data_IF_624314323477
#
_entry.id   IF_624314323477
#
_cell.length_a   1.000
_cell.length_b   1.000
_cell.length_c   1.000
_cell.angle_alpha   90.00
_cell.angle_beta   90.00
_cell.angle_gamma   90.00
#
_symmetry.space_group_name_H-M   'P 1'
#
loop_
_entity.id
_entity.type
_entity.pdbx_description
1 polymer ?
#
# COMPACT_ATOMS: atom_id res chain seq x y z
N UNK A 1 -27.07 52.46 30.31
CA UNK A 1 -26.88 51.35 29.57
C UNK A 1 -25.86 50.74 29.48
N UNK A 2 -25.52 49.39 29.71
CA UNK A 2 -24.43 48.66 29.49
C UNK A 2 -24.64 47.74 28.75
N UNK A 3 -23.59 47.96 27.47
CA UNK A 3 -23.05 46.68 26.48
C UNK A 3 -22.88 45.74 27.22
N UNK A 4 -23.20 44.24 26.96
CA UNK A 4 -22.40 43.16 27.06
C UNK A 4 -21.81 42.39 25.53
N UNK A 5 -20.57 42.35 25.68
CA UNK A 5 -19.63 41.74 24.21
C UNK A 5 -19.77 40.54 24.95
N UNK A 6 -20.96 39.45 24.20
CA UNK A 6 -20.27 38.24 23.86
C UNK A 6 -19.19 38.15 23.05
N UNK A 7 -17.99 37.71 23.63
CA UNK A 7 -17.27 37.02 22.73
C UNK A 7 -17.59 35.14 22.74
N UNK A 8 -17.90 34.71 21.17
CA UNK A 8 -18.15 33.33 21.03
C UNK A 8 -16.70 33.03 20.96
N UNK A 9 -15.98 31.99 21.77
CA UNK A 9 -15.26 31.35 21.53
C UNK A 9 -15.27 30.09 20.61
N UNK A 10 -14.95 30.48 19.44
CA UNK A 10 -14.07 29.73 18.25
C UNK A 10 -13.14 28.60 18.17
N UNK A 11 -13.55 27.73 19.44
CA UNK A 11 -12.31 26.67 19.45
C UNK A 11 -12.89 25.02 19.31
N UNK A 12 -13.52 24.45 18.64
CA UNK A 12 -14.28 23.21 18.24
C UNK A 12 -14.24 22.87 17.17
N UNK A 13 -13.30 23.12 15.99
CA UNK A 13 -13.15 22.70 14.71
C UNK A 13 -11.82 22.52 14.18
N UNK A 14 -11.03 21.94 15.31
CA UNK A 14 -9.81 21.57 14.58
C UNK A 14 -9.49 20.01 15.33
N UNK A 15 -10.41 19.80 16.26
CA UNK A 15 -10.47 18.16 16.36
C UNK A 15 -10.71 17.09 15.42
N UNK A 16 -11.79 17.25 15.03
CA UNK A 16 -13.16 16.54 14.20
C UNK A 16 -11.96 16.57 13.02
N UNK A 17 -11.18 17.42 12.24
CA UNK A 17 -10.42 17.24 11.26
C UNK A 17 -9.32 16.16 11.20
N UNK A 18 -8.59 16.17 12.29
CA UNK A 18 -7.30 15.36 12.59
C UNK A 18 -8.03 13.95 13.13
N UNK A 19 -9.10 13.39 13.87
CA UNK A 19 -9.52 12.59 13.72
C UNK A 19 -10.18 11.63 12.33
N UNK A 20 -10.70 12.40 11.43
CA UNK A 20 -10.99 12.15 10.34
C UNK A 20 -9.79 11.58 9.22
N UNK A 21 -8.53 12.41 9.23
CA UNK A 21 -7.83 12.12 8.73
C UNK A 21 -6.80 10.89 9.21
N UNK A 22 -7.01 10.49 10.74
CA UNK A 22 -6.44 8.96 10.90
C UNK A 22 -7.57 8.27 11.21
N UNK A 23 -8.30 8.41 11.22
CA UNK A 23 -9.57 6.82 10.59
C UNK A 23 -9.39 6.74 8.64
N UNK A 24 -8.96 7.44 8.16
CA UNK A 24 -8.77 7.63 7.01
C UNK A 24 -7.67 6.58 5.85
N UNK A 25 -7.00 7.37 7.04
CA UNK A 25 -5.41 6.56 6.86
C UNK A 25 -5.29 5.12 7.41
N UNK A 26 -6.77 4.18 8.16
CA UNK A 26 -6.38 3.02 8.82
C UNK A 26 -7.03 2.12 8.19
N UNK A 27 -7.42 2.50 6.34
CA UNK A 27 -8.58 1.76 5.85
C UNK A 27 -7.71 1.38 4.07
N UNK A 28 -6.56 1.79 4.15
CA UNK A 28 -5.71 1.88 3.30
C UNK A 28 -6.10 0.03 2.14
N UNK A 29 -5.75 -0.85 3.20
CA UNK A 29 -5.63 -2.29 2.79
C UNK A 29 -7.53 -2.56 3.07
N UNK A 30 -7.84 -3.14 1.85
CA UNK A 30 -9.54 -4.06 2.00
C UNK A 30 -9.61 -5.20 3.20
N UNK A 31 -9.80 -5.53 4.30
CA UNK A 31 -9.97 -7.07 4.76
C UNK A 31 -11.09 -7.96 4.39
N UNK A 32 -11.91 -7.34 3.40
CA UNK A 32 -12.97 -8.10 3.13
C UNK A 32 -12.23 -8.46 1.57
N UNK A 33 -11.56 -8.53 0.87
CA UNK A 33 -10.92 -9.14 -0.28
C UNK A 33 -10.40 -10.46 -0.61
N UNK A 34 -10.53 -11.50 -1.22
CA UNK A 34 -9.66 -12.57 -1.26
C UNK A 34 -8.32 -11.85 -1.39
N UNK A 35 -7.18 -12.02 -1.20
CA UNK A 35 -6.07 -11.67 -1.36
C UNK A 35 -5.48 -12.14 -2.84
N UNK A 36 -5.57 -13.21 -3.02
CA UNK A 36 -5.62 -14.39 -4.53
C UNK A 36 -6.28 -13.36 -5.12
N UNK A 37 -7.65 -13.38 -5.47
CA UNK A 37 -8.59 -13.21 -6.48
C UNK A 37 -8.71 -11.28 -6.64
N UNK A 38 -7.91 -10.67 -5.85
CA UNK A 38 -7.49 -9.51 -6.04
C UNK A 38 -6.06 -9.26 -7.04
N UNK A 39 -5.21 -10.73 -6.65
CA UNK A 39 -4.22 -10.65 -7.72
C UNK A 39 -4.55 -11.11 -8.96
N UNK A 40 -5.50 -11.97 -8.83
CA UNK A 40 -5.46 -12.36 -10.26
C UNK A 40 -6.13 -11.02 -11.09
N UNK A 41 -7.24 -10.68 -10.38
CA UNK A 41 -7.83 -9.62 -11.13
C UNK A 41 -7.12 -8.09 -11.61
N UNK A 42 -5.96 -8.12 -10.43
CA UNK A 42 -4.58 -7.04 -11.15
C UNK A 42 -3.78 -7.62 -12.53
N UNK A 43 -3.66 -9.22 -12.33
CA UNK A 43 -3.08 -8.94 -13.74
C UNK A 43 -3.58 -9.02 -14.55
N UNK A 44 -5.05 -9.42 -14.60
CA UNK A 44 -6.02 -9.40 -16.26
C UNK A 44 -5.78 -8.02 -16.67
N UNK A 45 -5.73 -6.76 -15.68
CA UNK A 45 -5.77 -5.74 -15.82
C UNK A 45 -4.40 -5.19 -16.30
N UNK A 46 -3.12 -5.77 -15.65
CA UNK A 46 -1.96 -5.27 -16.33
C UNK A 46 -1.59 -6.19 -17.72
N UNK A 47 -2.08 -7.14 -17.96
CA UNK A 47 -2.01 -7.50 -18.89
C UNK A 47 -2.66 -6.92 -20.22
N UNK A 48 -3.98 -6.31 -19.94
CA UNK A 48 -4.72 -5.52 -20.95
C UNK A 48 -3.75 -4.00 -21.20
N UNK A 49 -3.24 -3.84 -20.50
CA UNK A 49 -2.66 -2.39 -20.35
C UNK A 49 -1.49 -2.49 -20.78
N UNK A 50 -0.62 -3.80 -20.73
CA UNK A 50 0.43 -3.84 -20.76
C UNK A 50 1.66 -3.21 -19.63
N UNK A 51 1.31 -3.52 -18.57
CA UNK A 51 1.70 -3.06 -17.33
C UNK A 51 2.38 -4.25 -16.61
N UNK A 52 3.06 -4.23 -15.92
CA UNK A 52 3.38 -5.03 -14.46
C UNK A 52 2.60 -4.70 -13.40
N UNK A 53 2.30 -5.63 -12.09
CA UNK A 53 1.66 -5.49 -11.05
C UNK A 53 2.57 -5.21 -9.66
N UNK A 54 2.15 -4.54 -9.18
CA UNK A 54 3.10 -4.36 -7.90
C UNK A 54 2.09 -4.59 -6.49
N UNK A 55 2.01 -5.28 -5.88
CA UNK A 55 1.56 -6.02 -4.48
C UNK A 55 2.21 -4.69 -3.68
N UNK A 56 1.98 -4.32 -2.44
CA UNK A 56 2.33 -3.71 -1.20
C UNK A 56 1.54 -4.76 -0.58
N UNK A 57 2.33 -5.83 0.16
CA UNK A 57 1.80 -6.61 1.04
C UNK A 57 1.62 -6.10 2.39
N UNK A 58 0.75 -6.42 3.09
CA UNK A 58 0.74 -6.01 4.83
C UNK A 58 -0.35 -5.77 5.06
N UNK A 59 -0.61 -4.94 5.80
CA UNK A 59 -2.23 -4.10 6.28
C UNK A 59 -2.40 -2.88 7.08
N UNK A 60 -3.79 -2.71 7.52
CA UNK A 60 -3.64 -1.51 8.51
C UNK A 60 -2.97 -1.64 10.10
N UNK A 61 -2.75 -2.52 10.20
CA UNK A 61 -2.00 -2.96 11.37
C UNK A 61 -0.55 -2.16 11.78
N UNK A 62 0.11 -2.16 10.02
CA UNK A 62 1.02 -1.92 9.91
C UNK A 62 1.58 -0.48 9.94
N UNK A 63 2.07 0.25 10.82
CA UNK A 63 2.70 1.75 10.61
C UNK A 63 3.36 1.70 9.00
N UNK A 64 4.25 1.47 9.01
CA UNK A 64 5.10 1.50 7.58
C UNK A 64 4.25 1.37 6.59
N UNK A 65 3.49 0.83 6.53
CA UNK A 65 2.54 -0.12 5.37
C UNK A 65 1.90 1.56 5.33
N UNK A 66 1.18 2.13 6.01
CA UNK A 66 0.52 3.47 6.03
C UNK A 66 1.19 4.36 5.63
N UNK A 67 2.98 4.74 6.26
CA UNK A 67 3.62 5.35 5.71
C UNK A 67 3.83 5.74 4.36
N UNK A 68 4.14 4.27 3.47
CA UNK A 68 4.37 4.11 2.48
C UNK A 68 3.35 4.63 1.44
N UNK A 69 2.05 4.42 1.97
CA UNK A 69 0.71 4.98 1.00
C UNK A 69 0.97 5.86 0.82
N UNK A 70 1.19 6.61 2.00
CA UNK A 70 1.01 8.31 2.27
C UNK A 70 1.96 8.69 1.71
N UNK A 71 2.91 8.18 1.52
CA UNK A 71 4.07 8.66 0.74
C UNK A 71 4.38 8.48 -0.96
N UNK A 72 4.07 7.69 -1.28
CA UNK A 72 3.72 7.65 -2.87
C UNK A 72 2.25 8.24 -2.99
N UNK A 73 1.21 8.48 -2.25
CA UNK A 73 -0.11 9.43 -2.67
C UNK A 73 -0.14 10.71 -2.86
N UNK A 74 1.43 11.15 -1.62
CA UNK A 74 1.34 12.87 -1.95
C UNK A 74 2.07 13.09 -2.71
N UNK A 75 3.57 12.74 -3.12
CA UNK A 75 4.39 12.95 -3.97
C UNK A 75 3.84 13.10 -5.33
N UNK A 76 2.71 13.35 -6.37
CA UNK A 76 2.62 13.23 -7.63
C UNK A 76 3.16 13.15 -8.43
N UNK A 77 4.49 13.07 -8.73
CA UNK A 77 5.32 12.42 -9.14
C UNK A 77 5.91 10.77 -9.31
N UNK A 78 5.81 10.72 -8.32
CA UNK A 78 5.39 9.46 -7.39
C UNK A 78 4.39 8.62 -8.34
N UNK A 79 3.44 9.48 -7.54
CA UNK A 79 2.00 8.29 -7.91
C UNK A 79 1.77 8.48 -9.35
N UNK A 80 1.96 9.23 -10.39
CA UNK A 80 1.95 9.71 -11.89
C UNK A 80 2.91 8.14 -12.39
N UNK A 81 3.92 8.14 -12.01
CA UNK A 81 4.75 7.61 -12.61
C UNK A 81 4.43 5.91 -12.33
N UNK A 82 4.09 5.67 -10.93
CA UNK A 82 3.24 4.63 -10.52
C UNK A 82 2.32 3.91 -11.62
N UNK A 83 0.80 4.89 -11.77
CA UNK A 83 0.14 4.73 -12.74
C UNK A 83 0.03 4.77 -13.95
N UNK A 84 1.05 4.85 -14.53
CA UNK A 84 1.39 4.96 -16.13
C UNK A 84 2.03 3.72 -16.27
N UNK A 85 3.29 3.08 -15.27
CA UNK A 85 3.62 1.40 -15.58
C UNK A 85 3.62 0.10 -15.23
N UNK A 86 2.59 0.57 -13.79
CA UNK A 86 1.70 -0.10 -12.86
C UNK A 86 0.50 -0.13 -12.90
N UNK A 87 0.04 -1.40 -12.53
CA UNK A 87 -1.15 -2.31 -12.15
C UNK A 87 -0.70 -2.13 -10.67
N UNK A 88 -0.77 -1.04 -9.58
CA UNK A 88 -0.34 -0.91 -7.67
C UNK A 88 -1.44 -1.46 -6.99
N UNK A 89 -1.82 -2.48 -6.46
CA UNK A 89 -2.79 -2.97 -5.44
C UNK A 89 -2.11 -2.85 -3.94
N UNK A 90 -2.74 -2.94 -2.86
CA UNK A 90 -2.60 -3.02 -1.54
C UNK A 90 -3.02 -4.17 -1.04
N UNK A 91 -2.08 -5.03 -0.50
CA UNK A 91 -2.97 -6.74 -0.70
C UNK A 91 -2.83 -7.15 1.12
N UNK A 92 -3.95 -7.43 1.70
CA UNK A 92 -4.08 -7.79 3.02
C UNK A 92 -3.53 -8.65 3.07
N UNK A 93 -2.45 -8.82 4.47
CA UNK A 93 -2.02 -9.99 5.13
C UNK A 93 -2.33 -9.70 6.52
N UNK A 94 -2.79 -11.03 6.93
CA UNK A 94 -3.59 -11.39 8.30
C UNK A 94 -3.79 -13.09 8.15
N UNK A 95 -2.23 -13.20 8.91
CA UNK A 95 -2.85 -14.76 9.64
C UNK A 95 -3.21 -15.03 10.47
N UNK A 96 -3.75 -13.99 11.85
CA UNK A 96 -4.57 -14.48 12.60
C UNK A 96 -5.38 -15.46 12.78
N UNK A 97 -5.52 -16.61 13.67
CA UNK A 97 -6.30 -17.54 13.69
C UNK A 97 -7.76 -16.72 14.57
N UNK A 98 -7.50 -16.25 15.20
CA UNK A 98 -8.42 -15.46 16.14
C UNK A 98 -9.70 -14.56 15.45
N UNK A 99 -9.27 -14.15 14.13
CA UNK A 99 -10.23 -13.60 13.06
C UNK A 99 -10.86 -14.16 11.76
N UNK A 100 -10.25 -15.76 12.07
CA UNK A 100 -11.17 -17.13 11.36
C UNK A 100 -9.92 -18.20 10.13
N UNK A 101 -10.54 -19.30 10.24
CA UNK A 101 -9.53 -20.15 9.79
C UNK A 101 -9.38 -19.80 8.30
N UNK A 102 -10.56 -19.26 7.63
CA UNK A 102 -10.57 -18.82 6.46
C UNK A 102 -9.59 -18.10 6.24
N UNK A 103 -9.19 -16.69 7.12
CA UNK A 103 -8.44 -15.83 6.83
C UNK A 103 -6.96 -16.13 6.94
N UNK A 104 -6.58 -17.27 7.76
CA UNK A 104 -5.30 -18.06 7.91
C UNK A 104 -4.86 -18.48 6.77
N UNK A 105 -5.74 -19.56 6.24
CA UNK A 105 -5.95 -20.11 5.16
C UNK A 105 -5.55 -19.29 4.13
N UNK A 106 -6.33 -18.29 3.77
CA UNK A 106 -5.97 -16.85 2.64
C UNK A 106 -4.37 -16.27 3.09
N UNK A 107 -4.11 -16.26 3.93
CA UNK A 107 -2.70 -15.11 4.29
C UNK A 107 -2.08 -16.51 4.20
N UNK A 108 -1.53 -18.02 4.32
CA UNK A 108 -0.89 -18.82 4.05
C UNK A 108 -0.70 -18.78 2.46
N UNK A 109 -1.58 -18.99 1.83
CA UNK A 109 -1.81 -19.33 0.07
C UNK A 109 -1.27 -17.81 -0.35
N UNK A 110 -1.65 -16.39 0.08
CA UNK A 110 -0.99 -15.63 -0.18
C UNK A 110 1.01 -15.56 0.00
N UNK A 111 1.08 -16.09 1.07
CA UNK A 111 2.79 -16.21 0.95
C UNK A 111 3.31 -17.29 0.18
N UNK A 112 2.57 -18.70 -0.67
CA UNK A 112 2.82 -19.41 -1.49
C UNK A 112 3.04 -18.78 -2.46
N UNK A 113 1.87 -17.90 -2.86
CA UNK A 113 1.66 -17.42 -4.51
C UNK A 113 3.05 -16.35 -4.24
N UNK A 114 3.26 -15.95 -3.52
CA UNK A 114 4.15 -14.47 -3.70
C UNK A 114 5.60 -15.09 -3.04
N UNK A 115 5.95 -16.35 -3.41
CA UNK A 115 7.22 -16.99 -2.98
C UNK A 115 7.84 -16.34 -1.25
N UNK A 116 6.73 -17.08 -0.67
CA UNK A 116 7.09 -16.29 1.02
C UNK A 116 7.24 -14.70 0.82
N UNK A 117 7.27 -13.86 0.14
CA UNK A 117 7.49 -12.46 0.39
C UNK A 117 7.78 -12.03 1.93
N UNK A 118 7.23 -12.70 2.92
CA UNK A 118 7.03 -12.04 4.28
C UNK A 118 8.03 -12.45 4.99
N UNK A 119 8.74 -13.09 4.45
CA UNK A 119 10.57 -12.97 5.48
C UNK A 119 11.06 -11.93 5.33
N UNK A 120 10.82 -10.49 4.63
CA UNK A 120 11.38 -9.45 4.49
C UNK A 120 10.84 -8.81 5.36
N UNK A 121 9.45 -8.96 6.23
CA UNK A 121 9.05 -7.96 6.95
C UNK A 121 7.47 -7.04 6.61
N UNK A 122 7.49 -6.26 6.87
CA UNK A 122 6.24 -5.20 6.11
C UNK A 122 6.35 -4.00 6.10
N UNK A 123 5.87 -3.29 5.26
CA UNK A 123 5.67 -3.65 3.79
C UNK A 123 6.62 -4.26 3.13
N UNK A 124 5.90 -4.94 2.33
CA UNK A 124 6.76 -5.69 1.15
C UNK A 124 6.21 -6.01 0.38
N UNK A 125 6.91 -5.85 -0.84
CA UNK A 125 6.28 -5.14 -2.55
C UNK A 125 6.79 -6.28 -3.42
N UNK A 126 6.26 -6.95 -4.10
CA UNK A 126 6.27 -8.13 -4.54
C UNK A 126 5.77 -7.06 -6.08
N UNK A 127 6.74 -7.59 -7.14
CA UNK A 127 6.29 -7.40 -8.38
C UNK A 127 6.07 -8.42 -9.24
N UNK A 128 4.91 -8.40 -10.15
CA UNK A 128 4.77 -9.05 -11.08
C UNK A 128 4.21 -9.09 -12.38
N UNK A 129 4.88 -9.77 -13.72
CA UNK A 129 4.70 -9.16 -14.54
C UNK A 129 3.04 -9.86 -14.97
N UNK A 130 3.17 -9.66 -16.27
CA UNK A 130 1.68 -9.56 -16.89
C UNK A 130 1.40 -10.84 -17.29
N UNK A 131 1.75 -12.02 -16.63
CA UNK A 131 1.70 -13.30 -17.08
C UNK A 131 1.69 -13.74 -15.19
N UNK A 132 1.52 -12.61 -14.39
CA UNK A 132 1.83 -13.75 -13.12
C UNK A 132 2.80 -13.89 -12.29
N UNK A 133 3.88 -13.70 -12.95
CA UNK A 133 5.04 -14.58 -12.67
C UNK A 133 6.21 -13.21 -11.22
N UNK A 134 6.59 -13.74 -10.26
CA UNK A 134 7.25 -13.19 -9.40
C UNK A 134 8.45 -12.65 -9.95
N UNK A 135 8.57 -11.41 -10.16
CA UNK A 135 9.86 -11.06 -11.00
C UNK A 135 11.37 -9.98 -10.00
N UNK A 136 10.74 -9.96 -8.79
CA UNK A 136 11.44 -9.02 -8.17
C UNK A 136 10.02 -8.74 -6.79
N UNK A 137 11.47 -8.91 -5.11
CA UNK A 137 10.55 -9.12 -4.39
C UNK A 137 11.83 -7.77 -3.58
N UNK A 138 10.76 -6.82 -3.59
CA UNK A 138 11.41 -5.37 -2.69
C UNK A 138 11.16 -5.33 -0.98
N UNK A 139 12.62 -5.81 -0.40
CA UNK A 139 12.52 -5.50 1.56
C UNK A 139 12.54 -3.62 1.52
N UNK A 140 11.19 -3.11 2.23
CA UNK A 140 11.14 -1.60 2.32
C UNK A 140 12.39 -1.23 2.97
N UNK A 141 12.83 -1.65 4.08
CA UNK A 141 14.43 -1.43 4.64
C UNK A 141 15.25 -0.35 3.97
N UNK A 142 15.04 -0.94 2.61
CA UNK A 142 16.53 -0.69 1.81
C UNK A 142 15.51 0.84 0.76
N UNK A 143 14.51 1.02 1.10
CA UNK A 143 13.79 2.26 0.79
C UNK A 143 13.33 3.31 1.70
N UNK A 144 13.77 3.08 3.12
CA UNK A 144 13.47 3.98 4.04
C UNK A 144 14.87 4.97 4.19
N UNK A 145 14.21 5.85 4.60
CA UNK A 145 15.72 7.23 5.18
C UNK A 145 14.63 7.75 6.74
N UNK A 146 15.06 8.08 7.76
CA UNK A 146 14.70 8.14 8.89
C UNK A 146 13.39 7.61 9.66
N UNK A 147 12.37 8.75 9.76
CA UNK A 147 10.95 7.79 10.12
C UNK A 147 10.40 7.45 8.77
N UNK A 148 10.80 7.45 7.32
CA UNK A 148 9.81 7.53 6.66
C UNK A 148 10.59 6.80 5.03
N UNK A 149 10.71 7.36 4.18
CA UNK A 149 10.77 7.28 2.83
C UNK A 149 11.93 7.91 1.82
N UNK A 150 12.62 7.67 1.23
CA UNK A 150 14.08 8.54 0.48
C UNK A 150 13.31 8.33 -1.23
N UNK A 151 12.70 9.20 -1.83
CA UNK A 151 11.87 9.61 -2.80
C UNK A 151 12.95 8.83 -3.64
N UNK A 152 14.68 9.12 -3.86
CA UNK A 152 14.93 8.72 -5.07
C UNK A 152 15.61 7.13 -5.28
N UNK A 153 15.12 6.19 -3.61
CA UNK A 153 15.26 5.04 -3.36
C UNK A 153 14.39 4.18 -3.59
N UNK A 154 12.56 4.84 -3.66
CA UNK A 154 11.35 4.40 -3.99
C UNK A 154 11.04 4.63 -5.60
N UNK A 155 12.06 5.34 -6.13
CA UNK A 155 12.28 6.16 -7.94
C UNK A 155 12.83 5.02 -8.57
N UNK A 156 13.77 4.88 -8.04
CA UNK A 156 14.64 3.90 -8.29
C UNK A 156 14.46 2.15 -8.01
N UNK A 157 13.39 2.25 -7.57
CA UNK A 157 13.03 0.99 -7.69
C UNK A 157 11.87 1.13 -8.38
N UNK A 158 10.83 1.56 -8.19
CA UNK A 158 9.95 1.83 -9.81
C UNK A 158 10.71 1.25 -11.14
N UNK A 159 11.43 2.39 -11.17
CA UNK A 159 11.90 2.46 -12.58
C UNK A 159 13.08 1.19 -13.54
N UNK A 160 13.42 0.46 -12.53
CA UNK A 160 13.85 -0.91 -12.62
C UNK A 160 13.07 -2.30 -12.35
N UNK A 161 11.96 -1.53 -12.65
CA UNK A 161 11.15 -2.85 -12.35
C UNK A 161 9.56 -2.59 -13.62
N UNK A 162 9.58 -1.70 -14.44
CA UNK A 162 9.01 -1.39 -15.38
C UNK A 162 9.02 -2.21 -16.54
N UNK A 163 7.80 -2.90 -16.89
CA UNK A 163 7.97 -3.66 -17.88
C UNK A 163 9.02 -3.28 -19.38
N UNK A 164 9.53 -2.39 -19.70
CA UNK A 164 10.41 -1.29 -20.85
C UNK A 164 11.78 -1.45 -20.26
N UNK A 165 11.75 -1.80 -18.72
CA UNK A 165 13.41 -1.61 -18.06
C UNK A 165 13.30 -3.31 -18.04
N UNK A 166 12.58 -4.38 -17.72
CA UNK A 166 13.42 -6.00 -17.68
C UNK A 166 13.18 -6.97 -19.09
N UNK A 167 12.88 -5.98 -20.37
CA UNK A 167 12.89 -6.17 -21.95
C UNK A 167 13.98 -7.15 -22.13
#
# INVERSE_FOLDING_TARGET
>A
MKLEVYIFSSTLKSSALAANAQTAARNVYNEDINPIEQIDQAIVKAKAEGKHVVCQVGGNWCIWCLRFADFITKDTSISQFIDENFVYIHVNYNPKKSEGEAKAQQAAALMKRLNNCGRFGFPVFVVLDCEGKVIHIQDSSFLEEGEGYDKEKVMRFFKNWTPDAVK
#
